data_IF_725333582321
#
_entry.id   IF_725333582321
#
_cell.length_a   1.000
_cell.length_b   1.000
_cell.length_c   1.000
_cell.angle_alpha   90.00
_cell.angle_beta   90.00
_cell.angle_gamma   90.00
#
_symmetry.space_group_name_H-M   'P 1'
#
loop_
_entity.id
_entity.type
_entity.pdbx_description
1 polymer ?
#
# COMPACT_ATOMS: atom_id res chain seq x y z
N UNK A 1 47.73 -12.45 -23.39
CA UNK A 1 46.57 -12.03 -23.32
C UNK A 1 45.74 -12.77 -22.31
N UNK A 2 45.95 -13.44 -21.75
CA UNK A 2 45.44 -14.49 -20.38
C UNK A 2 45.43 -13.49 -19.30
N UNK A 3 46.04 -12.38 -18.49
CA UNK A 3 46.46 -12.16 -17.76
C UNK A 3 45.28 -10.69 -17.35
N UNK A 4 44.96 -10.29 -19.06
CA UNK A 4 44.21 -9.01 -19.13
C UNK A 4 42.77 -9.42 -19.05
N UNK A 5 42.26 -10.37 -19.44
CA UNK A 5 41.23 -11.20 -19.54
C UNK A 5 40.76 -11.30 -17.58
N UNK A 6 41.75 -11.76 -16.86
CA UNK A 6 41.41 -12.12 -15.46
C UNK A 6 41.19 -10.88 -14.51
N UNK A 7 42.11 -9.52 -15.15
CA UNK A 7 41.99 -8.26 -14.56
C UNK A 7 40.62 -7.50 -14.74
N UNK A 8 39.67 -7.82 -15.88
CA UNK A 8 38.85 -7.24 -16.17
C UNK A 8 37.65 -7.70 -15.69
N UNK A 9 37.64 -9.28 -15.16
CA UNK A 9 36.72 -9.87 -14.63
C UNK A 9 36.57 -9.78 -13.57
N UNK A 10 37.58 -9.21 -12.95
CA UNK A 10 37.59 -9.16 -11.54
C UNK A 10 37.32 -7.98 -10.92
N UNK A 11 37.63 -6.90 -12.16
CA UNK A 11 37.00 -5.34 -11.53
C UNK A 11 35.66 -5.58 -11.87
N UNK A 12 34.88 -5.96 -12.85
CA UNK A 12 33.63 -6.27 -13.15
C UNK A 12 32.96 -7.01 -11.77
N UNK A 13 33.24 -7.85 -11.36
CA UNK A 13 32.56 -8.41 -10.16
C UNK A 13 32.38 -7.37 -8.30
N UNK A 14 33.71 -6.71 -8.48
CA UNK A 14 33.43 -5.79 -7.35
C UNK A 14 33.24 -4.35 -7.53
N UNK A 15 32.30 -3.91 -8.88
CA UNK A 15 31.71 -3.24 -8.89
C UNK A 15 30.02 -3.37 -8.71
N UNK A 16 30.28 -4.90 -9.45
CA UNK A 16 28.58 -5.58 -8.88
C UNK A 16 28.34 -5.62 -7.50
N UNK A 17 28.97 -5.80 -6.60
CA UNK A 17 29.03 -6.19 -5.35
C UNK A 17 28.76 -4.62 -4.16
N UNK A 18 29.72 -3.40 -4.87
CA UNK A 18 29.59 -2.39 -4.00
C UNK A 18 28.06 -1.36 -4.59
N UNK A 19 27.88 -1.96 -5.74
CA UNK A 19 26.29 -1.81 -6.41
C UNK A 19 25.45 -2.13 -5.25
N UNK A 20 25.73 -3.33 -4.91
CA UNK A 20 24.41 -3.70 -3.98
C UNK A 20 24.56 -3.56 -2.20
N UNK A 21 25.84 -3.32 -1.93
CA UNK A 21 25.92 -2.95 -0.54
C UNK A 21 25.46 -1.99 -0.26
N UNK A 22 24.53 -0.73 -1.20
CA UNK A 22 24.13 0.43 -0.85
C UNK A 22 22.88 0.15 -0.63
N UNK A 23 22.11 -1.15 -0.52
CA UNK A 23 20.25 -0.98 -0.05
C UNK A 23 20.55 -1.42 0.91
N UNK A 24 20.72 -0.24 2.06
CA UNK A 24 20.83 0.38 3.10
C UNK A 24 19.23 0.75 3.34
N UNK A 25 18.08 -0.37 3.37
CA UNK A 25 17.18 0.60 3.31
C UNK A 25 16.85 0.17 5.36
N UNK A 26 16.97 1.44 5.79
CA UNK A 26 16.38 1.74 6.88
C UNK A 26 15.11 1.30 6.71
N UNK A 27 14.71 0.34 6.87
CA UNK A 27 13.04 -0.29 6.88
C UNK A 27 12.71 0.58 8.50
N UNK A 28 12.91 1.76 8.43
CA UNK A 28 12.34 2.48 10.13
C UNK A 28 11.24 1.26 9.88
N UNK A 29 11.36 0.83 11.32
CA UNK A 29 10.38 -0.20 12.12
C UNK A 29 9.02 0.26 11.81
N UNK A 30 8.08 0.06 10.60
CA UNK A 30 6.60 0.96 10.41
C UNK A 30 6.47 0.00 11.98
N UNK A 31 6.21 1.10 12.78
CA UNK A 31 5.96 1.13 14.24
C UNK A 31 4.54 0.30 13.80
N UNK A 32 4.66 -0.92 14.39
CA UNK A 32 3.18 -1.83 13.60
C UNK A 32 2.15 -1.26 13.41
N UNK A 33 1.75 -0.85 12.06
CA UNK A 33 0.82 -0.20 12.32
C UNK A 33 -0.38 -1.12 12.24
N UNK A 34 -1.32 -0.51 13.76
CA UNK A 34 -2.18 -1.06 14.45
C UNK A 34 -3.27 -1.75 13.26
N UNK A 35 -3.20 -3.29 12.95
CA UNK A 35 -4.17 -3.50 11.89
C UNK A 35 -5.33 -3.14 12.22
N UNK A 36 -5.90 -1.92 11.26
CA UNK A 36 -6.86 -1.26 11.66
C UNK A 36 -8.21 -2.39 11.03
N UNK A 37 -8.77 -3.38 11.76
CA UNK A 37 -10.04 -4.46 11.11
C UNK A 37 -10.76 -3.56 11.26
N UNK A 38 -11.67 -3.96 10.21
CA UNK A 38 -12.79 -3.63 9.27
C UNK A 38 -14.29 -4.19 10.54
N UNK A 39 -14.97 -3.61 11.45
CA UNK A 39 -16.03 -4.22 12.01
C UNK A 39 -17.20 -4.00 11.23
N UNK A 40 -17.55 -3.37 10.28
CA UNK A 40 -18.60 -3.55 9.26
C UNK A 40 -18.25 -2.78 8.00
N UNK A 41 -19.33 -3.19 7.33
CA UNK A 41 -19.27 -3.08 5.66
C UNK A 41 -20.50 -2.42 5.38
N UNK A 42 -21.38 -1.46 4.79
CA UNK A 42 -22.47 -0.95 4.26
C UNK A 42 -22.08 -0.25 2.49
N UNK A 43 -22.79 -1.26 1.56
CA UNK A 43 -23.11 -0.63 0.41
C UNK A 43 -23.90 -0.30 -0.30
N UNK A 44 -23.94 0.47 -1.53
CA UNK A 44 -24.45 1.07 -2.10
C UNK A 44 -24.99 0.04 -3.35
N UNK A 45 -26.47 0.14 -4.03
CA UNK A 45 -26.39 -0.99 -5.40
C UNK A 45 -25.22 -1.03 -6.30
N UNK A 46 -24.91 -2.15 -6.83
CA UNK A 46 -23.61 -2.03 -7.79
C UNK A 46 -24.16 -1.42 -9.07
N UNK A 47 -23.20 -0.58 -9.34
CA UNK A 47 -23.43 0.11 -10.70
C UNK A 47 -23.29 -0.93 -11.85
N UNK A 48 -23.59 -0.55 -13.22
CA UNK A 48 -23.49 -1.24 -14.93
C UNK A 48 -22.22 -1.45 -14.97
N UNK A 49 -20.99 -0.76 -13.87
CA UNK A 49 -20.29 -1.37 -14.72
C UNK A 49 -18.81 -1.82 -13.13
N UNK A 50 -20.37 -2.75 -12.27
CA UNK A 50 -19.74 -3.56 -11.21
C UNK A 50 -18.84 -2.76 -10.10
N UNK A 51 -19.10 -1.56 -10.13
CA UNK A 51 -18.71 -1.07 -9.25
C UNK A 51 -19.75 -0.90 -8.35
N UNK A 52 -19.20 -0.49 -6.94
CA UNK A 52 -20.13 0.03 -5.82
C UNK A 52 -19.13 1.47 -4.58
N UNK A 53 -20.01 1.86 -4.56
CA UNK A 53 -19.83 2.57 -2.55
C UNK A 53 -19.77 2.02 -1.56
N UNK A 54 -18.70 1.82 -0.76
CA UNK A 54 -19.00 1.11 0.17
C UNK A 54 -18.46 1.99 1.69
N UNK A 55 -19.12 2.31 2.50
CA UNK A 55 -18.74 2.65 3.97
C UNK A 55 -17.85 1.65 4.83
N UNK A 56 -16.97 1.77 5.09
CA UNK A 56 -16.24 0.70 5.97
C UNK A 56 -16.47 1.55 7.37
N UNK A 57 -16.74 0.41 8.32
CA UNK A 57 -16.74 0.56 9.60
C UNK A 57 -15.18 0.20 10.45
N UNK A 58 -14.10 0.75 10.64
CA UNK A 58 -13.14 -0.08 12.07
C UNK A 58 -13.22 -0.17 12.64
N UNK A 59 -12.55 -0.85 13.64
CA UNK A 59 -12.11 -1.01 14.73
C UNK A 59 -12.29 -0.15 15.44
N UNK A 60 -11.74 1.19 15.39
CA UNK A 60 -11.54 2.32 16.48
C UNK A 60 -13.06 3.04 16.08
N UNK A 61 -13.74 2.33 15.50
CA UNK A 61 -15.09 3.14 15.00
C UNK A 61 -15.14 4.27 13.99
N UNK A 62 -14.18 4.49 13.45
CA UNK A 62 -13.96 5.68 12.32
C UNK A 62 -14.21 4.82 10.82
N UNK A 63 -15.11 5.87 10.30
CA UNK A 63 -16.00 5.89 9.00
C UNK A 63 -15.10 5.96 8.03
N UNK A 64 -14.76 4.99 6.64
CA UNK A 64 -13.86 5.23 5.46
C UNK A 64 -14.89 4.99 4.22
N UNK A 65 -14.84 5.80 3.40
CA UNK A 65 -15.60 5.75 1.92
C UNK A 65 -14.35 4.96 1.03
N UNK A 66 -14.95 3.82 0.64
CA UNK A 66 -14.00 2.97 -0.16
C UNK A 66 -15.18 2.79 -1.80
N UNK A 67 -14.71 2.97 -2.89
CA UNK A 67 -15.33 2.52 -4.32
C UNK A 67 -14.38 1.16 -3.83
N UNK A 68 -15.15 -0.32 -4.31
CA UNK A 68 -15.34 -1.20 -4.44
C UNK A 68 -15.38 -1.43 -5.89
N UNK A 69 -14.39 -2.12 -6.55
CA UNK A 69 -14.64 -3.32 -8.09
C UNK A 69 -14.34 -5.01 -7.71
N UNK A 70 -15.41 -5.44 -8.27
CA UNK A 70 -15.60 -6.94 -7.93
C UNK A 70 -15.99 -7.30 -9.26
N UNK A 71 -15.73 -8.16 -10.02
CA UNK A 71 -15.92 -8.73 -11.17
C UNK A 71 -15.27 -10.14 -11.28
N UNK A 72 -16.43 -11.65 -11.14
CA UNK A 72 -15.46 -12.73 -11.14
C UNK A 72 -14.34 -12.58 -10.11
N UNK A 73 -13.50 -13.17 -10.22
CA UNK A 73 -11.83 -13.62 -9.62
C UNK A 73 -11.14 -12.14 -9.39
N UNK A 74 -11.49 -11.17 -9.97
CA UNK A 74 -10.84 -9.99 -9.61
C UNK A 74 -11.18 -8.87 -9.32
N UNK A 75 -10.98 -8.00 -8.43
CA UNK A 75 -11.58 -7.43 -7.43
C UNK A 75 -9.98 -6.34 -6.83
N UNK A 76 -10.95 -5.02 -6.46
CA UNK A 76 -10.20 -4.12 -5.50
C UNK A 76 -10.74 -3.34 -4.81
N UNK A 77 -10.22 -2.43 -4.27
CA UNK A 77 -10.70 -1.67 -3.18
C UNK A 77 -10.23 0.00 -3.05
N UNK A 78 -10.89 0.86 -2.93
CA UNK A 78 -9.53 2.10 -3.01
C UNK A 78 -10.61 3.33 -1.80
N UNK A 79 -9.89 3.95 -0.93
CA UNK A 79 -10.71 4.28 0.12
C UNK A 79 -10.10 6.02 0.20
N UNK A 80 -11.29 6.65 0.26
CA UNK A 80 -10.55 7.67 1.22
C UNK A 80 -10.04 8.02 1.99
N UNK A 81 -9.29 8.24 2.34
CA UNK A 81 -8.80 8.53 3.95
C UNK A 81 -7.89 9.40 4.33
N UNK A 82 -8.68 10.70 3.38
CA UNK A 82 -8.46 12.38 3.70
C UNK A 82 -9.40 12.32 4.47
N UNK A 83 -10.80 12.20 3.89
CA UNK A 83 -11.89 12.36 4.59
C UNK A 83 -12.63 11.04 5.68
N UNK A 84 -11.93 10.73 6.31
CA UNK A 84 -12.05 9.61 7.50
C UNK A 84 -12.53 10.00 8.70
N UNK A 85 -13.71 9.70 8.61
CA UNK A 85 -14.28 10.49 9.65
C UNK A 85 -13.66 10.86 11.35
N UNK A 86 -14.01 11.95 11.81
CA UNK A 86 -13.34 12.25 12.88
C UNK A 86 -11.45 12.59 12.52
N UNK A 87 -10.99 12.60 11.35
CA UNK A 87 -9.65 13.00 10.84
C UNK A 87 -9.94 14.85 10.66
N UNK A 88 -11.43 14.95 9.85
CA UNK A 88 -11.93 16.23 9.71
C UNK A 88 -12.69 16.97 11.38
N UNK A 89 -11.71 17.77 11.74
CA UNK A 89 -11.90 18.45 12.50
C UNK A 89 -13.45 18.94 12.67
N UNK A 90 -14.19 18.85 11.94
CA UNK A 90 -15.56 19.88 11.95
C UNK A 90 -15.53 20.54 13.08
N UNK A 91 -15.81 22.13 12.85
CA UNK A 91 -15.87 23.16 13.96
C UNK A 91 -17.33 22.38 14.42
N UNK A 92 -17.64 23.03 15.90
CA UNK A 92 -18.83 22.05 16.40
C UNK A 92 -19.73 23.92 15.85
N UNK A 93 -20.82 23.19 14.84
CA UNK A 93 -21.52 24.22 15.03
C UNK A 93 -22.36 24.95 15.79
#
# INVERSE_FOLDING_TARGET
MRNTICAVATAITLVLCAALAGCGNASKTSTTAHAIAATGTTCSKRSSDDIKECTVTLSDTRQVVCVVYSVYQRGGLSCDWSHVSGADKEPAR
#
